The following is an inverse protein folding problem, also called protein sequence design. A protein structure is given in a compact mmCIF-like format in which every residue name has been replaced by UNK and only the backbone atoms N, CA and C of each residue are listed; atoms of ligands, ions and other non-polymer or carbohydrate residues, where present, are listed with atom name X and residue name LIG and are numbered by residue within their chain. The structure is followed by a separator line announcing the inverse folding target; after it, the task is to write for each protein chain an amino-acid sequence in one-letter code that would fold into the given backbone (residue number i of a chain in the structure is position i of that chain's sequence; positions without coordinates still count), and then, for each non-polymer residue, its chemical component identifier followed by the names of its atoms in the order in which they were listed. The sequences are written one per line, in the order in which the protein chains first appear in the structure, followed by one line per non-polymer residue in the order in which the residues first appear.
data_IF_929999534294
#
_entry.id   IF_929999534294
#
_cell.length_a   1.000
_cell.length_b   1.000
_cell.length_c   1.000
_cell.angle_alpha   90.00
_cell.angle_beta   90.00
_cell.angle_gamma   90.00
#
_symmetry.space_group_name_H-M   'P 1'
#
loop_
_entity.id
_entity.type
_entity.pdbx_description
1 polymer ?
#
# COMPACT_ATOMS: atom_id res chain seq x y z
N UNK A 1 40.51 -55.51 39.15
CA UNK A 1 40.19 -54.10 38.60
C UNK A 1 40.55 -52.90 38.59
N UNK A 2 41.19 -52.81 37.31
CA UNK A 2 42.12 -51.89 37.34
C UNK A 2 40.83 -50.43 36.91
N UNK A 3 41.16 -49.37 37.62
CA UNK A 3 40.06 -48.26 36.99
C UNK A 3 40.45 -48.03 35.88
N UNK A 4 39.30 -47.73 34.21
CA UNK A 4 39.75 -47.84 33.09
C UNK A 4 40.68 -46.12 32.61
N UNK A 5 40.54 -45.91 33.88
CA UNK A 5 40.78 -44.34 33.39
C UNK A 5 42.78 -44.53 33.78
N UNK A 6 43.52 -43.81 32.85
CA UNK A 6 44.83 -43.53 33.73
C UNK A 6 45.11 -42.14 33.97
N UNK A 7 46.28 -42.18 35.18
CA UNK A 7 46.70 -40.32 35.08
C UNK A 7 46.84 -39.55 33.72
N UNK A 8 47.22 -40.28 32.99
CA UNK A 8 47.83 -39.72 31.67
C UNK A 8 46.58 -39.01 31.12
N UNK A 9 45.60 -40.02 30.89
CA UNK A 9 43.74 -39.72 30.07
C UNK A 9 43.19 -38.73 30.97
N UNK A 10 43.53 -38.68 32.17
CA UNK A 10 42.59 -37.74 33.25
C UNK A 10 43.26 -36.12 32.93
N UNK A 11 44.93 -36.38 32.75
CA UNK A 11 45.98 -34.83 32.46
C UNK A 11 45.35 -34.34 31.33
N UNK A 12 45.43 -35.23 30.51
CA UNK A 12 44.64 -35.05 28.91
C UNK A 12 43.38 -34.34 28.99
N UNK A 13 42.52 -35.05 29.51
CA UNK A 13 41.31 -34.06 29.49
C UNK A 13 41.27 -32.59 30.53
N UNK A 14 42.11 -32.85 31.45
CA UNK A 14 41.39 -31.57 32.01
C UNK A 14 42.38 -30.32 31.49
N UNK A 15 43.38 -30.63 30.78
CA UNK A 15 44.17 -29.84 29.92
C UNK A 15 43.45 -29.43 28.81
N UNK A 16 42.18 -30.13 27.95
CA UNK A 16 41.80 -29.82 26.76
C UNK A 16 40.09 -29.52 27.44
N UNK A 17 39.81 -29.72 28.68
CA UNK A 17 38.84 -28.72 29.35
C UNK A 17 38.84 -27.17 29.43
N UNK A 18 40.22 -27.10 29.98
CA UNK A 18 40.45 -25.99 30.52
C UNK A 18 41.35 -24.99 29.46
N UNK A 19 41.65 -25.35 28.21
CA UNK A 19 42.07 -24.92 26.80
C UNK A 19 40.41 -24.70 25.92
N UNK A 20 40.08 -25.63 26.12
CA UNK A 20 38.32 -25.19 26.15
C UNK A 20 37.85 -23.84 26.54
N UNK A 21 37.94 -24.00 27.53
CA UNK A 21 37.48 -22.51 28.26
C UNK A 21 37.74 -21.21 28.57
N UNK A 22 39.54 -21.42 28.05
CA UNK A 22 40.12 -20.23 27.90
C UNK A 22 40.24 -20.15 26.11
N UNK A 23 39.38 -21.08 25.44
CA UNK A 23 38.98 -21.01 24.14
C UNK A 23 37.33 -20.28 24.00
N UNK A 24 36.57 -20.43 24.56
CA UNK A 24 35.74 -19.80 25.22
C UNK A 24 35.81 -18.29 25.27
N UNK A 25 36.27 -17.81 26.56
CA UNK A 25 36.52 -16.56 27.40
C UNK A 25 37.16 -15.90 26.12
N UNK A 26 38.20 -15.86 25.28
CA UNK A 26 38.87 -15.23 24.15
C UNK A 26 37.72 -15.54 22.63
N UNK A 27 36.95 -15.90 22.55
CA UNK A 27 35.96 -16.37 21.90
C UNK A 27 35.03 -14.93 22.28
N UNK A 28 34.56 -14.94 23.49
CA UNK A 28 33.30 -14.03 23.87
C UNK A 28 34.20 -12.68 23.94
N UNK A 29 35.65 -12.50 24.88
CA UNK A 29 35.88 -11.51 24.88
C UNK A 29 36.43 -10.83 23.44
N UNK A 30 36.38 -11.53 22.38
CA UNK A 30 36.35 -10.95 21.07
C UNK A 30 35.00 -10.65 20.19
N UNK A 31 34.53 -11.26 20.79
CA UNK A 31 32.65 -10.36 20.28
C UNK A 31 32.38 -9.24 20.92
N UNK A 32 32.41 -9.41 22.05
CA UNK A 32 32.62 -8.14 22.89
C UNK A 32 33.12 -6.91 22.62
N UNK A 33 34.40 -7.02 22.16
CA UNK A 33 35.53 -5.98 22.10
C UNK A 33 34.91 -5.57 21.10
N UNK A 34 34.47 -6.50 19.73
CA UNK A 34 33.71 -5.94 18.54
C UNK A 34 32.93 -5.41 18.64
N UNK A 35 31.53 -5.77 19.45
CA UNK A 35 30.38 -4.84 19.87
C UNK A 35 30.87 -3.68 20.62
N UNK A 36 31.48 -3.24 21.33
CA UNK A 36 32.13 -2.12 21.48
C UNK A 36 32.90 -1.40 20.26
N UNK A 37 33.55 -1.25 19.51
CA UNK A 37 34.56 -1.19 18.00
C UNK A 37 33.38 -0.66 17.44
N UNK A 38 32.08 -1.19 17.59
CA UNK A 38 31.07 -0.60 16.69
C UNK A 38 30.20 0.22 17.14
N UNK A 39 30.94 1.42 17.52
CA UNK A 39 29.90 2.88 17.36
C UNK A 39 28.73 2.74 16.87
N UNK A 40 27.60 2.44 17.25
CA UNK A 40 26.10 3.01 17.16
C UNK A 40 25.82 4.25 17.26
N UNK A 41 25.31 4.64 15.64
CA UNK A 41 25.14 6.00 15.55
C UNK A 41 23.47 6.10 14.89
N UNK A 42 22.47 7.25 15.94
CA UNK A 42 21.24 7.57 15.08
C UNK A 42 21.91 8.38 13.71
N UNK A 43 20.84 8.03 12.74
CA UNK A 43 21.10 8.37 11.75
C UNK A 43 20.15 9.06 11.06
N UNK A 44 20.39 9.91 9.84
CA UNK A 44 19.17 10.77 9.41
C UNK A 44 18.46 9.74 8.89
N UNK A 45 18.58 8.78 8.03
CA UNK A 45 18.00 7.49 7.54
C UNK A 45 17.06 6.79 8.91
N UNK A 46 17.50 6.26 10.50
CA UNK A 46 16.42 5.91 11.17
C UNK A 46 15.44 6.57 11.56
N UNK A 47 16.12 7.91 11.44
CA UNK A 47 15.01 9.29 11.92
C UNK A 47 13.80 9.13 10.60
N UNK A 48 13.83 8.82 9.28
CA UNK A 48 13.00 9.05 8.30
C UNK A 48 12.21 7.38 8.62
N UNK A 49 13.37 6.54 8.60
CA UNK A 49 12.57 4.77 8.85
C UNK A 49 11.62 4.80 10.01
N UNK A 50 12.00 5.42 11.21
CA UNK A 50 11.28 5.54 12.25
C UNK A 50 9.80 6.65 11.90
N UNK A 51 9.91 7.76 11.18
CA UNK A 51 8.76 8.59 10.77
C UNK A 51 8.05 7.19 10.05
N UNK A 52 8.05 7.00 8.89
CA UNK A 52 7.51 6.51 8.06
C UNK A 52 6.92 4.93 8.31
N UNK A 53 7.54 4.60 9.67
CA UNK A 53 6.95 3.04 10.35
C UNK A 53 5.97 3.62 11.11
N UNK A 54 5.28 4.77 11.71
CA UNK A 54 4.76 5.23 12.49
C UNK A 54 3.48 5.92 11.19
N UNK A 55 3.67 6.54 10.18
CA UNK A 55 3.18 7.54 9.38
C UNK A 55 2.92 6.68 8.23
N UNK A 56 3.25 5.75 7.71
CA UNK A 56 2.75 5.01 6.45
C UNK A 56 1.66 4.95 6.10
N UNK A 57 0.26 4.55 7.05
CA UNK A 57 -0.90 4.47 6.33
C UNK A 57 -1.33 5.78 6.36
N UNK A 58 -1.05 7.03 6.49
CA UNK A 58 -1.30 8.01 6.50
C UNK A 58 -0.74 8.87 5.43
N UNK A 59 0.54 8.57 4.86
CA UNK A 59 1.54 8.75 3.58
C UNK A 59 0.25 7.97 2.42
N UNK A 60 0.00 6.78 2.39
CA UNK A 60 -0.50 6.27 1.58
C UNK A 60 -1.87 6.24 1.48
N UNK A 61 -2.85 6.84 2.57
CA UNK A 61 -4.26 7.53 2.19
C UNK A 61 -4.43 9.05 1.85
N UNK A 62 -3.14 9.43 2.14
CA UNK A 62 -2.98 10.96 1.29
C UNK A 62 -2.70 10.75 -0.20
N UNK A 63 -1.87 9.78 -0.44
CA UNK A 63 -1.21 10.12 -1.84
C UNK A 63 -2.47 9.31 -2.80
N UNK A 64 -3.06 8.21 -2.50
CA UNK A 64 -4.36 7.86 -3.00
C UNK A 64 -5.32 8.89 -2.92
N UNK A 65 -5.58 9.21 -1.82
CA UNK A 65 -6.86 10.38 -1.62
C UNK A 65 -6.46 11.87 -2.68
N UNK A 66 -4.87 12.02 -2.37
CA UNK A 66 -4.82 13.52 -3.80
C UNK A 66 -5.21 12.56 -5.16
N UNK A 67 -4.54 12.00 -5.19
CA UNK A 67 -4.56 10.99 -6.94
C UNK A 67 -5.84 11.28 -6.81
N UNK A 68 -7.11 10.62 -6.12
CA UNK A 68 -8.75 10.54 -6.53
C UNK A 68 -9.14 12.10 -6.72
N UNK A 69 -8.51 13.07 -5.44
CA UNK A 69 -9.41 14.47 -5.58
C UNK A 69 -8.32 15.34 -6.96
N UNK A 70 -7.56 15.38 -7.45
CA UNK A 70 -6.94 15.75 -8.60
C UNK A 70 -8.14 15.30 -9.61
N UNK A 71 -8.47 13.65 -9.31
CA UNK A 71 -9.33 13.86 -10.58
C UNK A 71 -10.51 13.69 -10.54
N UNK A 72 -11.37 14.51 -9.36
CA UNK A 72 -12.47 15.11 -9.51
C UNK A 72 -12.64 16.40 -9.85
N UNK A 73 -11.12 16.80 -9.46
CA UNK A 73 -10.81 18.10 -9.29
C UNK A 73 -10.88 18.64 -10.98
N UNK A 74 -10.76 17.89 -11.54
CA UNK A 74 -10.70 18.39 -13.44
C UNK A 74 -12.11 18.58 -14.03
N UNK A 75 -13.07 18.04 -13.22
CA UNK A 75 -14.54 18.57 -14.32
C UNK A 75 -15.13 19.47 -13.05
N UNK A 76 -14.35 20.02 -12.07
CA UNK A 76 -15.13 20.73 -11.04
C UNK A 76 -13.94 22.63 -11.91
N UNK A 77 -12.82 22.15 -12.21
CA UNK A 77 -12.68 23.22 -12.59
C UNK A 77 -13.68 23.78 -14.45
N UNK A 78 -13.34 22.59 -14.66
CA UNK A 78 -13.96 22.78 -16.06
C UNK A 78 -15.93 23.82 -15.95
N UNK A 79 -15.92 23.46 -14.97
CA UNK A 79 -17.68 23.81 -14.19
C UNK A 79 -17.19 25.36 -14.00
N UNK A 80 -16.48 25.53 -13.37
CA UNK A 80 -15.84 27.26 -13.33
C UNK A 80 -15.20 28.11 -14.14
N UNK A 81 -14.90 27.47 -15.77
CA UNK A 81 -14.63 28.11 -16.47
C UNK A 81 -12.74 28.09 -16.74
N UNK A 82 -12.45 27.54 -15.04
CA UNK A 82 -11.03 27.21 -15.24
C UNK A 82 -10.48 26.09 -16.01
N UNK A 83 -10.41 26.21 -17.47
CA UNK A 83 -10.61 25.47 -18.50
C UNK A 83 -8.49 24.87 -18.76
N UNK A 84 -7.60 26.10 -18.82
CA UNK A 84 -6.51 25.80 -18.60
C UNK A 84 -6.30 24.96 -17.71
N UNK A 85 -6.26 25.08 -16.08
CA UNK A 85 -5.38 23.87 -15.44
C UNK A 85 -6.21 22.45 -15.32
N UNK A 86 -7.45 22.59 -16.04
CA UNK A 86 -8.15 21.06 -16.38
C UNK A 86 -7.82 20.76 -17.10
N UNK A 87 -7.30 20.76 -18.06
CA UNK A 87 -6.88 20.24 -19.45
C UNK A 87 -5.65 19.61 -19.39
N UNK A 88 -4.83 20.16 -17.97
CA UNK A 88 -3.42 20.00 -17.71
C UNK A 88 -3.77 18.66 -16.56
N UNK A 89 -4.46 18.85 -16.15
CA UNK A 89 -4.99 17.62 -15.24
C UNK A 89 -5.75 16.40 -16.21
N UNK A 90 -6.34 16.58 -17.26
CA UNK A 90 -6.98 15.16 -17.93
C UNK A 90 -5.76 15.14 -19.14
N UNK A 91 -4.48 15.40 -19.37
CA UNK A 91 -3.32 15.33 -20.38
C UNK A 91 -2.43 14.35 -19.10
N UNK A 92 -2.25 15.08 -18.18
CA UNK A 92 -1.17 14.01 -16.69
C UNK A 92 -2.18 12.64 -16.77
N UNK A 93 -3.60 12.83 -16.44
CA UNK A 93 -4.11 11.20 -16.36
C UNK A 93 -4.47 10.45 -17.79
N UNK A 94 -4.48 11.34 -18.46
CA UNK A 94 -4.27 10.70 -19.83
C UNK A 94 -3.33 10.08 -20.18
N UNK A 95 -1.66 9.60 -19.30
CA UNK A 95 -1.20 8.83 -19.65
C UNK A 95 -1.32 7.23 -18.96
N UNK A 96 -2.24 7.74 -18.10
CA UNK A 96 -2.22 6.41 -16.66
C UNK A 96 -3.51 5.71 -16.66
N UNK A 97 -4.79 6.63 -17.91
CA UNK A 97 -6.06 5.86 -18.23
C UNK A 97 -6.52 6.16 -19.41
N UNK A 98 -7.16 5.75 -20.40
CA UNK A 98 -7.63 5.94 -21.92
C UNK A 98 -8.53 6.97 -21.64
N UNK A 99 -9.34 7.20 -20.38
CA UNK A 99 -10.42 8.53 -20.21
C UNK A 99 -11.32 8.56 -21.38
N UNK A 100 -11.93 7.04 -21.91
CA UNK A 100 -13.11 6.89 -22.56
C UNK A 100 -14.17 7.68 -21.90
N UNK A 101 -14.65 8.27 -22.58
CA UNK A 101 -15.86 9.13 -21.86
C UNK A 101 -16.98 8.08 -21.59
N UNK A 102 -17.40 7.19 -22.62
CA UNK A 102 -18.36 6.15 -21.92
C UNK A 102 -18.03 5.13 -20.72
N UNK A 103 -17.08 5.14 -20.61
CA UNK A 103 -16.44 4.26 -19.60
C UNK A 103 -15.89 5.56 -18.14
N UNK A 104 -16.29 6.85 -18.08
CA UNK A 104 -15.72 7.76 -16.87
C UNK A 104 -17.18 7.93 -16.55
N UNK A 105 -17.26 8.42 -14.75
CA UNK A 105 -18.30 9.44 -14.41
C UNK A 105 -17.98 10.74 -14.65
N UNK A 106 -19.47 11.39 -15.23
CA UNK A 106 -19.70 12.57 -14.74
C UNK A 106 -20.01 13.86 -14.13
N UNK A 107 -19.77 14.60 -13.90
CA UNK A 107 -20.27 15.90 -12.28
C UNK A 107 -21.12 16.70 -13.85
N UNK A 108 -22.14 17.40 -12.82
CA UNK A 108 -22.67 18.70 -13.17
C UNK A 108 -23.62 18.44 -14.67
N UNK A 109 -23.87 17.08 -14.72
CA UNK A 109 -25.07 17.15 -15.87
C UNK A 109 -25.97 16.21 -15.32
N UNK A 110 -26.76 15.90 -17.05
CA UNK A 110 -27.83 15.36 -16.53
C UNK A 110 -28.11 13.55 -16.05
N UNK A 111 -27.15 13.01 -16.03
CA UNK A 111 -26.63 11.73 -15.69
C UNK A 111 -25.40 11.31 -15.35
N UNK A 112 -25.01 10.81 -14.40
CA UNK A 112 -23.86 10.46 -14.04
C UNK A 112 -22.66 9.40 -15.00
N UNK A 113 -23.58 8.58 -15.82
CA UNK A 113 -22.46 8.29 -16.64
C UNK A 113 -23.09 7.70 -18.44
N UNK A 114 -22.56 7.85 -19.12
CA UNK A 114 -23.16 7.52 -20.59
C UNK A 114 -22.73 6.23 -21.12
N UNK A 115 -23.23 5.39 -21.05
CA UNK A 115 -22.29 3.81 -21.67
C UNK A 115 -22.66 4.06 -23.51
N UNK A 116 -22.13 3.10 -23.68
CA UNK A 116 -22.36 2.71 -25.05
C UNK A 116 -23.70 2.19 -25.07
N UNK A 117 -24.26 1.88 -26.44
CA UNK A 117 -25.39 1.31 -26.83
C UNK A 117 -25.22 -0.10 -26.41
N UNK A 118 -23.82 -0.67 -26.76
CA UNK A 118 -23.56 -2.11 -27.10
C UNK A 118 -23.86 -2.39 -25.50
N UNK A 119 -23.60 -1.87 -24.46
CA UNK A 119 -23.68 -2.07 -22.98
C UNK A 119 -25.28 -2.63 -22.38
N UNK A 120 -26.23 -2.37 -23.40
CA UNK A 120 -27.39 -2.29 -23.35
C UNK A 120 -28.11 -2.20 -21.92
N UNK A 121 -27.62 -0.66 -21.14
CA UNK A 121 -28.63 -0.59 -20.50
C UNK A 121 -29.70 0.00 -20.20
N UNK A 122 -31.09 -0.17 -20.24
CA UNK A 122 -31.96 0.59 -20.26
C UNK A 122 -31.96 1.81 -19.09
N UNK A 123 -32.79 2.64 -19.63
CA UNK A 123 -32.98 4.13 -18.78
C UNK A 123 -31.63 4.97 -18.00
N UNK A 124 -30.56 4.29 -19.35
CA UNK A 124 -29.59 5.47 -19.41
C UNK A 124 -29.57 6.21 -20.90
N UNK A 125 -29.23 6.85 -20.45
CA UNK A 125 -28.84 8.60 -22.12
C UNK A 125 -27.44 7.31 -22.76
N UNK A 126 -27.10 7.08 -24.25
CA UNK A 126 -25.90 6.72 -24.18
C UNK A 126 -24.95 7.67 -24.66
N UNK A 127 -23.82 6.87 -24.52
CA UNK A 127 -22.69 8.12 -25.35
C UNK A 127 -22.80 9.34 -27.02
N UNK A 128 -23.45 8.05 -27.75
CA UNK A 128 -23.48 8.78 -28.95
C UNK A 128 -24.49 9.70 -29.23
N UNK A 129 -26.23 9.18 -28.19
CA UNK A 129 -26.55 9.94 -28.11
C UNK A 129 -27.42 11.75 -27.15
N UNK A 130 -26.23 11.15 -26.10
CA UNK A 130 -26.19 12.63 -25.36
C UNK A 130 -24.78 13.44 -26.23
N UNK A 131 -23.81 12.95 -26.98
CA UNK A 131 -22.71 13.93 -27.72
C UNK A 131 -22.69 13.75 -29.09
N UNK A 132 -23.66 13.06 -29.86
CA UNK A 132 -24.04 13.24 -31.34
C UNK A 132 -22.78 12.37 -32.04
N UNK A 133 -21.93 11.96 -30.87
CA UNK A 133 -20.45 11.59 -31.67
C UNK A 133 -20.58 9.78 -31.84
N UNK A 134 -20.01 9.74 -32.99
CA UNK A 134 -20.02 7.87 -33.18
C UNK A 134 -19.58 6.86 -31.96
N UNK A 135 -19.78 6.35 -31.16
CA UNK A 135 -19.40 5.52 -29.96
C UNK A 135 -18.05 4.52 -30.56
N UNK A 136 -17.57 4.27 -31.95
CA UNK A 136 -16.09 3.56 -32.36
C UNK A 136 -15.13 4.34 -32.32
N UNK A 137 -15.50 5.65 -32.47
CA UNK A 137 -14.55 6.66 -32.87
C UNK A 137 -13.94 7.12 -31.50
N UNK A 138 -12.94 6.13 -31.01
CA UNK A 138 -12.26 5.83 -29.23
C UNK A 138 -11.45 7.33 -29.34
N UNK A 139 -11.09 7.72 -30.41
CA UNK A 139 -10.41 9.28 -30.05
C UNK A 139 -11.00 9.94 -30.14
N UNK A 140 -11.93 10.57 -30.54
CA UNK A 140 -13.26 11.34 -30.00
C UNK A 140 -13.78 11.55 -28.74
N UNK A 141 -13.87 9.87 -28.41
CA UNK A 141 -14.40 10.01 -26.78
C UNK A 141 -13.26 9.80 -25.75
N UNK A 142 -12.15 10.00 -25.94
CA UNK A 142 -10.58 9.93 -25.45
C UNK A 142 -10.94 11.73 -25.31
N UNK A 143 -10.99 12.55 -26.11
CA UNK A 143 -10.96 14.03 -26.50
C UNK A 143 -12.07 14.65 -25.64
N UNK A 144 -13.17 14.16 -25.61
CA UNK A 144 -14.67 14.80 -24.77
C UNK A 144 -14.53 14.61 -23.22
N UNK A 145 -13.94 15.78 -23.40
CA UNK A 145 -14.25 16.21 -21.70
C UNK A 145 -15.21 16.67 -20.95
N UNK A 146 -16.49 17.14 -22.21
CA UNK A 146 -18.07 17.35 -21.43
C UNK A 146 -18.19 18.57 -21.88
N UNK A 147 -19.46 18.77 -21.52
CA UNK A 147 -20.07 20.32 -22.11
C UNK A 147 -21.20 20.27 -20.81
N UNK A 148 -22.12 21.75 -20.94
CA UNK A 148 -23.12 22.20 -19.69
C UNK A 148 -24.10 21.29 -19.87
N UNK A 149 -24.36 20.56 -20.45
CA UNK A 149 -25.64 19.63 -20.41
C UNK A 149 -25.32 18.15 -20.00
N UNK A 150 -24.91 17.38 -20.98
CA UNK A 150 -23.74 15.86 -20.52
C UNK A 150 -23.16 16.18 -19.29
N UNK A 151 -22.75 17.40 -18.71
CA UNK A 151 -21.24 17.54 -17.74
C UNK A 151 -20.02 17.33 -17.94
N UNK A 152 -19.37 17.46 -16.75
CA UNK A 152 -17.86 17.25 -17.11
C UNK A 152 -17.25 15.66 -16.88
N UNK A 153 -16.16 15.17 -17.37
CA UNK A 153 -16.17 13.91 -16.61
C UNK A 153 -15.13 13.78 -15.84
N UNK A 154 -14.50 12.79 -15.06
CA UNK A 154 -13.63 12.27 -14.29
C UNK A 154 -12.39 12.15 -14.84
N UNK A 155 -10.71 12.67 -14.62
CA UNK A 155 -10.01 12.50 -15.61
C UNK A 155 -9.35 10.84 -15.05
N UNK A 156 -10.43 9.87 -14.51
CA UNK A 156 -10.60 8.55 -14.23
C UNK A 156 -11.69 8.05 -14.83
N UNK A 157 -11.06 6.37 -15.39
CA UNK A 157 -12.49 5.48 -15.54
C UNK A 157 -13.39 5.51 -14.11
N UNK A 158 -14.29 5.06 -14.42
CA UNK A 158 -15.08 4.41 -13.29
C UNK A 158 -14.55 2.93 -13.13
N UNK A 159 -13.88 2.72 -13.31
CA UNK A 159 -13.41 1.04 -12.53
C UNK A 159 -12.16 1.67 -12.05
N UNK A 160 -11.30 2.56 -12.15
CA UNK A 160 -10.10 3.16 -11.54
C UNK A 160 -10.53 4.36 -10.47
N UNK A 161 -11.40 4.74 -10.30
CA UNK A 161 -12.12 5.64 -9.78
C UNK A 161 -12.71 4.61 -8.39
N UNK A 162 -13.45 3.25 -8.95
CA UNK A 162 -13.84 2.42 -7.74
C UNK A 162 -12.92 1.55 -7.62
N UNK A 163 -11.55 1.50 -7.47
CA UNK A 163 -10.57 0.63 -6.94
C UNK A 163 -9.58 1.84 -5.82
N UNK A 164 -8.89 2.89 -6.49
CA UNK A 164 -8.56 3.65 -5.80
C UNK A 164 -9.54 4.09 -4.21
N UNK A 165 -10.96 4.52 -4.86
CA UNK A 165 -12.19 4.79 -3.68
C UNK A 165 -11.92 3.58 -2.87
N UNK A 166 -12.00 2.15 -3.35
CA UNK A 166 -12.10 1.12 -2.01
C UNK A 166 -10.87 1.15 -1.39
N UNK A 167 -9.48 1.29 -1.83
CA UNK A 167 -8.58 1.35 -1.20
C UNK A 167 -8.19 2.44 -0.19
N UNK A 168 -8.50 3.55 -0.77
CA UNK A 168 -8.89 4.55 0.17
C UNK A 168 -9.97 4.11 1.67
N UNK A 169 -11.32 3.62 1.56
CA UNK A 169 -12.04 3.72 2.03
C UNK A 169 -11.44 2.39 3.00
N UNK A 170 -10.83 1.17 2.47
CA UNK A 170 -10.37 0.56 3.62
C UNK A 170 -9.12 0.89 4.56
N UNK A 171 -8.46 1.51 3.88
CA UNK A 171 -7.10 2.40 4.40
C UNK A 171 -7.68 3.73 5.62
N UNK A 172 -8.33 4.09 5.52
CA UNK A 172 -9.63 5.10 6.36
C UNK A 172 -10.11 4.01 7.50
N UNK A 173 -10.39 2.66 7.63
CA UNK A 173 -11.27 1.63 8.03
C UNK A 173 -9.67 1.20 9.02
N UNK A 174 -9.07 0.32 8.32
CA UNK A 174 -8.12 0.37 9.18
C UNK A 174 -7.36 0.97 9.90
N UNK A 175 -7.38 2.66 9.29
CA UNK A 175 -6.89 3.14 10.54
C UNK A 175 -7.30 3.73 11.75
N UNK A 176 -9.11 3.53 11.25
CA UNK A 176 -10.19 3.79 12.39
C UNK A 176 -10.33 2.50 13.77
N UNK A 177 -9.85 1.52 12.84
CA UNK A 177 -9.66 0.18 13.71
C UNK A 177 -8.14 -0.21 14.17
N UNK A 178 -7.32 1.25 14.26
CA UNK A 178 -6.17 1.29 14.96
C UNK A 178 -5.15 0.24 14.40
N UNK A 179 -5.55 -0.40 12.94
CA UNK A 179 -4.81 -0.97 12.81
C UNK A 179 -4.52 -2.53 13.26
N UNK A 180 -5.65 -2.66 13.79
CA UNK A 180 -5.82 -4.03 14.33
C UNK A 180 -6.29 -5.56 13.24
N UNK A 181 -6.83 -4.98 12.04
CA UNK A 181 -7.52 -5.57 11.25
C UNK A 181 -6.17 -7.14 10.54
N UNK A 182 -6.35 -7.94 11.00
CA UNK A 182 -5.34 -9.50 9.95
C UNK A 182 -5.50 -9.38 8.71
N UNK A 183 -4.02 -9.93 7.87
CA UNK A 183 -4.47 -9.80 6.87
C UNK A 183 -5.37 -11.00 6.04
N UNK A 184 -5.96 -10.32 4.99
CA UNK A 184 -6.98 -11.26 4.12
C UNK A 184 -6.09 -12.70 3.69
N UNK A 185 -6.64 -13.64 4.18
CA UNK A 185 -5.98 -14.88 3.24
C UNK A 185 -5.85 -14.85 1.80
N UNK A 186 -4.64 -15.12 1.33
CA UNK A 186 -4.44 -14.74 -0.12
C UNK A 186 -5.40 -15.26 -1.28
N UNK A 187 -5.82 -16.77 -0.90
CA UNK A 187 -7.21 -16.95 -1.24
C UNK A 187 -8.27 -16.31 -1.84
N UNK A 188 -8.62 -15.90 -0.70
CA UNK A 188 -10.03 -15.17 -0.67
C UNK A 188 -9.76 -13.54 -1.42
N UNK A 189 -8.69 -13.05 -1.07
CA UNK A 189 -8.14 -11.62 -1.99
C UNK A 189 -8.25 -12.46 -3.42
N UNK A 190 -7.44 -13.54 -4.00
CA UNK A 190 -7.51 -13.84 -5.43
C UNK A 190 -8.90 -14.10 -5.90
N UNK A 191 -10.12 -14.84 -5.13
CA UNK A 191 -11.27 -15.30 -5.38
C UNK A 191 -12.40 -13.81 -5.26
N UNK A 192 -12.23 -13.00 -5.03
CA UNK A 192 -13.11 -11.66 -4.68
C UNK A 192 -12.74 -10.56 -5.20
N UNK A 193 -11.32 -10.43 -5.16
CA UNK A 193 -10.15 -8.58 -5.67
C UNK A 193 -10.41 -9.11 -6.95
N UNK A 194 -9.37 -10.63 -7.46
CA UNK A 194 -8.72 -10.57 -8.38
C UNK A 194 -9.81 -11.00 -9.62
N UNK A 195 -10.24 -12.26 -9.40
CA UNK A 195 -10.92 -12.56 -10.52
C UNK A 195 -12.47 -12.26 -10.98
N UNK A 196 -13.23 -10.85 -10.16
CA UNK A 196 -14.05 -10.80 -10.80
C UNK A 196 -14.10 -9.24 -11.61
N UNK A 197 -12.60 -8.44 -11.35
CA UNK A 197 -12.30 -7.96 -12.08
C UNK A 197 -11.55 -8.48 -13.10
N UNK A 198 -10.66 -9.49 -13.08
CA UNK A 198 -10.36 -9.79 -14.06
C UNK A 198 -11.09 -10.81 -15.37
N UNK A 199 -12.15 -11.26 -15.09
CA UNK A 199 -13.05 -11.84 -15.88
C UNK A 199 -14.06 -10.80 -16.06
N UNK A 200 -13.95 -9.43 -15.61
CA UNK A 200 -15.23 -8.35 -16.51
C UNK A 200 -14.13 -7.49 -16.86
N UNK A 201 -12.74 -7.38 -17.08
CA UNK A 201 -11.99 -6.70 -17.89
C UNK A 201 -11.41 -7.74 -18.66
N UNK A 202 -11.03 -8.57 -18.50
CA UNK A 202 -10.62 -9.93 -19.60
C UNK A 202 -11.01 -9.91 -20.29
N UNK A 203 -12.66 -10.48 -20.08
CA UNK A 203 -14.44 -10.67 -21.16
C UNK A 203 -14.67 -9.17 -22.09
N UNK A 204 -14.64 -8.12 -21.47
CA UNK A 204 -14.12 -6.97 -22.59
C UNK A 204 -13.21 -7.28 -23.01
N UNK A 205 -11.92 -7.15 -22.73
CA UNK A 205 -10.89 -6.71 -24.02
C UNK A 205 -10.68 -8.00 -25.25
N UNK A 206 -11.32 -8.98 -24.10
CA UNK A 206 -11.12 -10.28 -25.03
C UNK A 206 -12.51 -9.95 -27.03
N UNK A 207 -13.37 -9.91 -26.30
CA UNK A 207 -15.01 -9.57 -27.00
C UNK A 207 -14.08 -8.62 -27.89
N UNK A 208 -13.60 -7.77 -27.70
CA UNK A 208 -13.19 -6.39 -28.66
C UNK A 208 -11.81 -6.28 -29.55
N UNK A 209 -10.73 -7.94 -29.70
CA UNK A 209 -10.26 -8.16 -30.30
C UNK A 209 -10.39 -8.87 -31.72
N UNK A 210 -10.00 -8.21 -32.65
CA UNK A 210 -10.75 -8.17 -34.04
C UNK A 210 -10.29 -9.77 -34.44
N UNK A 211 -9.45 -10.49 -33.82
CA UNK A 211 -9.35 -11.91 -34.56
C UNK A 211 -9.67 -13.12 -34.04
N UNK A 212 -10.81 -12.65 -32.70
CA UNK A 212 -11.91 -13.61 -32.22
C UNK A 212 -13.45 -13.27 -32.29
N UNK A 213 -13.67 -13.81 -33.69
CA UNK A 213 -15.19 -13.56 -33.66
C UNK A 213 -16.16 -14.15 -33.29
N UNK A 214 -15.68 -15.22 -32.92
CA UNK A 214 -16.86 -16.24 -32.22
C UNK A 214 -17.25 -15.78 -30.82
N UNK A 215 -16.73 -14.76 -30.11
CA UNK A 215 -17.19 -14.52 -28.67
C UNK A 215 -17.89 -13.02 -28.80
N UNK A 216 -19.14 -12.77 -28.56
CA UNK A 216 -20.09 -11.41 -28.68
C UNK A 216 -19.39 -10.25 -27.76
N UNK A 217 -19.76 -9.28 -28.56
CA UNK A 217 -19.27 -7.84 -28.18
C UNK A 217 -19.59 -7.89 -27.25
N UNK A 218 -19.04 -7.22 -25.86
CA UNK A 218 -19.48 -7.24 -24.46
C UNK A 218 -18.45 -5.68 -24.55
N UNK A 219 -19.64 -4.56 -23.62
CA UNK A 219 -18.93 -3.85 -23.06
C UNK A 219 -19.63 -4.07 -21.56
N UNK A 220 -18.51 -3.42 -20.48
CA UNK A 220 -18.61 -3.60 -19.33
C UNK A 220 -20.08 -2.25 -18.90
N UNK A 221 -20.94 -2.51 -17.92
CA UNK A 221 -21.76 -1.21 -17.45
C UNK A 221 -20.97 -0.30 -16.35
N UNK A 222 -21.34 0.69 -16.40
CA UNK A 222 -20.69 1.43 -14.88
C UNK A 222 -21.15 0.64 -13.83
N UNK A 223 -22.19 -0.23 -13.24
CA UNK A 223 -22.28 -0.73 -12.18
C UNK A 223 -20.81 -2.12 -12.11
N UNK A 224 -20.91 -2.42 -12.99
CA UNK A 224 -20.05 -3.83 -12.90
C UNK A 224 -18.59 -3.04 -13.01
N UNK A 225 -18.51 -2.06 -13.57
CA UNK A 225 -16.66 -1.57 -13.16
C UNK A 225 -16.79 -1.32 -11.90
N UNK A 226 -17.49 -0.61 -11.76
CA UNK A 226 -18.05 0.29 -9.97
C UNK A 226 -17.51 -0.99 -9.14
N UNK A 227 -18.44 -1.94 -9.02
CA UNK A 227 -18.50 -3.25 -8.31
C UNK A 227 -16.92 -4.22 -8.07
N UNK A 228 -16.89 -4.83 -9.63
CA UNK A 228 -15.67 -5.42 -9.71
C UNK A 228 -14.70 -4.43 -9.46
N UNK A 229 -14.17 -3.25 -9.40
CA UNK A 229 -12.76 -2.33 -9.19
C UNK A 229 -13.09 -1.70 -7.76
N UNK A 230 -14.55 -1.69 -7.27
CA UNK A 230 -14.14 -1.66 -5.77
C UNK A 230 -14.19 -2.75 -4.75
N UNK A 231 -14.15 -3.93 -5.17
CA UNK A 231 -14.01 -5.03 -4.59
C UNK A 231 -12.56 -5.27 -4.69
N UNK A 232 -12.06 -5.23 -6.32
CA UNK A 232 -10.64 -5.33 -6.14
C UNK A 232 -9.74 -3.96 -5.26
N UNK A 233 -10.47 -3.37 -5.15
CA UNK A 233 -9.63 -2.35 -4.24
C UNK A 233 -9.95 -2.60 -2.35
N UNK A 234 -10.96 -2.57 -2.42
CA UNK A 234 -11.14 -2.96 -0.93
C UNK A 234 -9.96 -4.26 -0.45
N UNK A 235 -10.42 -5.24 -1.26
CA UNK A 235 -9.69 -6.73 -0.81
C UNK A 235 -8.35 -6.45 -0.81
N UNK A 236 -7.10 -5.60 -2.04
CA UNK A 236 -6.25 -5.42 -2.25
C UNK A 236 -5.68 -4.97 -1.18
N UNK A 237 -6.06 -3.34 -0.63
CA UNK A 237 -5.92 -3.02 0.60
C UNK A 237 -5.82 -4.10 2.27
N UNK A 238 -7.01 -4.61 1.87
CA UNK A 238 -6.70 -5.69 3.00
C UNK A 238 -5.94 -6.46 3.05
N UNK A 239 -5.70 -7.15 1.89
CA UNK A 239 -4.89 -7.83 1.94
C UNK A 239 -3.38 -7.06 2.57
N UNK A 240 -2.99 -6.18 1.66
CA UNK A 240 -1.73 -5.90 1.84
C UNK A 240 -1.47 -4.43 2.82
N UNK A 241 -2.64 -3.81 3.71
CA UNK A 241 -1.97 -3.07 4.64
C UNK A 241 -1.68 -3.42 5.74
N UNK A 242 -2.21 -4.91 6.31
CA UNK A 242 -2.01 -5.94 7.68
C UNK A 242 -0.68 -5.96 7.18
N UNK A 243 -0.27 -6.78 6.52
CA UNK A 243 1.11 -7.28 5.68
C UNK A 243 2.28 -5.76 5.94
N UNK A 244 2.00 -4.92 5.39
CA UNK A 244 3.13 -3.49 5.33
C UNK A 244 3.48 -2.90 6.89
N UNK A 245 1.96 -3.27 8.01
CA UNK A 245 1.51 -2.73 9.24
C UNK A 245 2.85 -4.08 10.19
N UNK A 246 2.87 -5.29 9.54
CA UNK A 246 3.82 -6.02 10.61
C UNK A 246 5.60 -5.80 9.62
N UNK A 247 5.75 -5.76 8.90
CA UNK A 247 6.93 -5.23 8.34
C UNK A 247 7.39 -3.97 9.00
N UNK A 248 6.27 -2.77 9.07
CA UNK A 248 6.58 -1.98 9.93
C UNK A 248 6.40 -1.58 11.76
N UNK A 249 6.08 -2.73 12.12
CA UNK A 249 6.28 -3.15 13.49
C UNK A 249 7.82 -3.86 13.76
N UNK A 250 8.12 -4.64 13.37
CA UNK A 250 9.52 -5.08 12.92
C UNK A 250 10.88 -3.66 12.76
N UNK A 251 10.66 -3.41 11.71
CA UNK A 251 10.98 -1.98 11.87
C UNK A 251 11.35 -1.03 13.60
N UNK A 252 10.03 -0.67 13.65
CA UNK A 252 10.02 0.14 14.59
C UNK A 252 10.73 -0.68 15.97
N UNK A 253 10.81 -1.84 16.11
CA UNK A 253 11.12 -3.04 17.14
C UNK A 253 12.50 -3.13 16.86
N UNK A 254 13.22 -3.02 15.32
CA UNK A 254 14.92 -3.19 15.15
C UNK A 254 14.97 -1.33 15.80
N UNK A 255 14.53 -0.73 15.25
CA UNK A 255 14.81 0.97 15.85
C UNK A 255 14.77 0.97 17.39
N UNK A 256 13.87 0.81 17.82
CA UNK A 256 13.86 0.51 19.17
C UNK A 256 15.38 0.15 19.94
N UNK A 257 15.46 -0.95 19.42
CA UNK A 257 16.57 -2.23 19.76
C UNK A 257 17.87 -1.31 19.44
N UNK A 258 17.66 -0.62 18.41
CA UNK A 258 18.99 0.33 17.85
C UNK A 258 19.38 1.51 19.36
N UNK A 259 18.53 1.87 19.33
CA UNK A 259 18.22 3.24 20.26
C UNK A 259 18.85 3.07 21.58
N UNK A 260 18.14 2.06 22.06
CA UNK A 260 18.70 1.52 23.38
C UNK A 260 20.07 0.82 23.22
N UNK A 261 20.66 0.64 22.51
CA UNK A 261 22.03 0.07 22.05
C UNK A 261 22.76 1.72 22.41
N UNK A 262 22.61 2.07 22.01
CA UNK A 262 23.25 4.07 21.47
C UNK A 262 23.50 4.49 22.96
N UNK A 263 21.79 4.30 24.00
CA UNK A 263 22.02 4.65 25.47
C UNK A 263 22.92 3.90 26.43
N UNK A 264 23.00 2.90 25.75
CA UNK A 264 23.74 2.17 26.82
C UNK A 264 25.64 2.54 26.41
N UNK A 265 25.57 2.75 25.35
CA UNK A 265 26.94 2.76 24.89
C UNK A 265 27.26 4.32 25.02
N UNK A 266 26.53 5.30 25.43
CA UNK A 266 26.19 6.61 26.13
C UNK A 266 26.30 6.63 27.16
N UNK A 267 26.20 5.49 28.40
CA UNK A 267 25.84 5.79 29.47
C UNK A 267 26.96 4.55 30.02
N UNK A 268 27.27 3.97 29.15
CA UNK A 268 28.55 3.40 29.65
C UNK A 268 30.09 4.49 29.51
N UNK A 269 30.00 5.19 29.07
CA UNK A 269 31.22 6.19 28.94
C UNK A 269 31.34 7.15 30.29
N UNK A 270 29.90 6.93 31.35
CA UNK A 270 29.58 7.70 32.09
C UNK A 270 29.83 7.43 33.78
N UNK A 271 30.15 6.16 33.91
CA UNK A 271 30.17 5.54 34.94
C UNK A 271 31.15 5.90 36.31
N UNK A 272 31.16 7.12 36.44
CA UNK A 272 31.31 7.49 38.00
C UNK A 272 30.49 7.46 38.63
N UNK A 273 30.11 6.30 39.21
CA UNK A 273 29.25 5.09 40.34
C UNK A 273 29.48 6.33 41.49
N UNK A 274 28.93 6.77 41.91
CA UNK A 274 28.58 7.19 43.13
C UNK A 274 27.81 6.50 43.82
N UNK A 275 28.27 6.25 45.44
CA UNK A 275 28.01 5.28 45.95
C UNK A 275 25.89 5.55 46.25
N UNK A 276 24.98 4.98 46.10
CA UNK A 276 23.70 5.11 46.38
C UNK A 276 23.36 4.99 48.26
N UNK A 277 23.47 6.18 48.90
CA UNK A 277 23.04 6.05 50.08
C UNK A 277 21.41 5.89 49.84
N UNK A 278 21.19 5.03 50.54
CA UNK A 278 20.05 4.50 51.47
C UNK A 278 18.13 5.40 50.84
N UNK A 279 17.59 3.67 50.72
CA UNK A 279 16.50 3.68 51.61
C UNK A 279 15.21 4.39 51.21
N UNK A 280 13.75 4.68 50.42
CA UNK A 280 12.70 4.72 50.83
C UNK A 280 11.64 3.92 49.34
N UNK A 281 11.58 2.40 50.23
CA UNK A 281 10.13 1.59 50.28
C UNK A 281 9.41 1.83 49.57
N UNK A 282 8.43 1.01 48.76
CA UNK A 282 7.47 0.70 48.25
C UNK A 282 5.82 1.21 48.81
N UNK A 283 4.97 1.93 48.63
CA UNK A 283 3.57 1.75 48.72
C UNK A 283 3.48 2.92 47.31
N UNK A 284 2.17 2.33 46.41
CA UNK A 284 1.18 2.68 46.18
C UNK A 284 0.83 2.23 44.81
N UNK A 285 -0.50 1.91 44.54
CA UNK A 285 -1.04 0.87 43.72
C UNK A 285 -1.52 1.61 42.32
#
# INVERSE_FOLDING_TARGET
VSAPITRQDLIITLKAAQQRENQITQVDGSIENKKQLVKLTWTKSDQFSAWISKHYLAVFNIFVGFYLGIAFLAPVLMKVGATTPAIWIYRAYGAMCHQLAFRSWFLFGEQPAYPRSTARIEGLITYDQATGMDENDLWAARRFTGNDIVGYKVSLCERDVAIYSGMLLFGLIFGVTRRRLHALHWVIWLAIGIVPIGLDGMSQLISQLPIINVIAFRESSPFLRTLTGGLFGVMTAWFGYPLVEESMRDTRFYLESKLKRIQIQAGDGSMHVKPQDDAENPADL
#
